data_IF_504089181509
#
_entry.id   IF_504089181509
#
_cell.length_a   1.000
_cell.length_b   1.000
_cell.length_c   1.000
_cell.angle_alpha   90.00
_cell.angle_beta   90.00
_cell.angle_gamma   90.00
#
_symmetry.space_group_name_H-M   'P 1'
#
loop_
_entity.id
_entity.type
_entity.pdbx_description
1 polymer ?
#
# COMPACT_ATOMS: atom_id res chain seq x y z
N UNK A 1 15.64 27.19 9.70
CA UNK A 1 16.84 27.46 9.38
C UNK A 1 17.16 26.11 8.01
N UNK A 2 17.13 25.92 7.14
CA UNK A 2 17.34 24.51 6.15
C UNK A 2 18.76 24.40 5.60
N UNK A 3 19.02 23.32 7.21
CA UNK A 3 20.49 22.85 6.91
C UNK A 3 20.79 21.53 7.11
N UNK A 4 20.48 21.14 5.76
CA UNK A 4 20.77 20.03 5.00
C UNK A 4 21.34 20.12 3.69
N UNK A 5 22.34 20.48 3.29
CA UNK A 5 22.93 20.01 2.67
C UNK A 5 24.32 18.91 3.17
N UNK A 6 23.81 18.02 3.89
CA UNK A 6 24.60 17.31 4.32
C UNK A 6 24.63 16.43 2.57
N UNK A 7 26.03 16.26 2.09
CA UNK A 7 26.42 15.50 1.42
C UNK A 7 26.72 14.04 1.63
N UNK A 8 26.01 13.50 2.18
CA UNK A 8 25.68 12.50 2.40
C UNK A 8 25.39 11.01 1.30
N UNK A 9 25.91 10.23 1.32
CA UNK A 9 25.64 9.12 0.24
C UNK A 9 25.16 7.66 1.05
N UNK A 10 24.17 7.56 0.46
CA UNK A 10 23.76 5.99 1.36
C UNK A 10 23.89 5.10 0.08
N UNK A 11 25.02 3.42 0.18
CA UNK A 11 25.11 2.87 -0.42
C UNK A 11 24.61 1.72 -0.20
N UNK A 12 23.28 1.06 -0.55
CA UNK A 12 22.95 0.25 -0.91
C UNK A 12 23.33 -0.91 -1.79
N UNK A 13 23.93 -1.88 -1.37
CA UNK A 13 24.59 -3.31 -1.85
C UNK A 13 25.26 -3.91 -1.15
N UNK A 14 25.25 -5.27 -1.55
CA UNK A 14 25.87 -6.29 -0.97
C UNK A 14 27.02 -6.93 -1.19
N UNK A 15 27.42 -6.26 -2.47
CA UNK A 15 28.62 -6.26 -3.07
C UNK A 15 29.82 -5.57 -2.74
N UNK A 16 30.63 -5.72 -2.19
CA UNK A 16 31.91 -5.00 -1.65
C UNK A 16 32.89 -4.23 -2.53
N UNK A 17 32.99 -4.79 -3.70
CA UNK A 17 33.74 -4.32 -4.69
C UNK A 17 33.20 -3.30 -5.41
N UNK A 18 31.72 -3.10 -5.71
CA UNK A 18 31.25 -1.84 -5.67
C UNK A 18 30.67 -1.11 -4.62
N UNK A 19 30.61 -1.26 -3.72
CA UNK A 19 30.82 -0.21 -2.28
C UNK A 19 32.22 0.98 -2.35
N UNK A 20 33.28 -0.14 -2.72
CA UNK A 20 35.14 0.70 -2.35
C UNK A 20 34.72 1.44 -3.99
N UNK A 21 34.33 0.83 -5.30
CA UNK A 21 34.58 2.13 -6.28
C UNK A 21 33.61 3.23 -6.00
N UNK A 22 31.89 3.22 -5.56
CA UNK A 22 31.46 4.21 -5.37
C UNK A 22 31.77 5.43 -4.36
N UNK A 23 32.49 4.28 -3.37
CA UNK A 23 33.21 5.54 -1.96
C UNK A 23 34.31 5.90 -2.52
N UNK A 24 34.95 5.42 -3.26
CA UNK A 24 36.30 6.24 -3.79
C UNK A 24 35.59 7.29 -4.91
N UNK A 25 34.72 7.17 -5.82
CA UNK A 25 34.08 7.53 -6.47
C UNK A 25 33.75 9.15 -6.07
N UNK A 26 33.35 8.99 -5.02
CA UNK A 26 32.30 9.63 -4.59
C UNK A 26 32.85 10.73 -3.67
N UNK A 27 34.04 10.10 -2.74
CA UNK A 27 35.73 11.28 -2.43
C UNK A 27 36.38 11.80 -3.49
N UNK A 28 36.30 11.11 -4.60
CA UNK A 28 37.05 12.01 -5.62
C UNK A 28 36.15 13.22 -6.39
N UNK A 29 34.78 13.42 -6.14
CA UNK A 29 34.04 14.33 -6.30
C UNK A 29 34.06 15.46 -5.01
N UNK A 30 34.63 14.95 -4.06
CA UNK A 30 34.77 15.83 -3.33
C UNK A 30 33.92 15.74 -1.93
N UNK A 31 32.69 14.74 -1.82
CA UNK A 31 31.95 14.31 -1.00
C UNK A 31 33.11 13.63 0.51
N UNK A 32 33.22 13.97 1.58
CA UNK A 32 33.34 13.68 2.80
C UNK A 32 33.07 12.06 3.25
N UNK A 33 34.15 11.11 2.93
CA UNK A 33 34.53 9.57 3.48
C UNK A 33 33.38 9.49 4.84
N UNK A 34 33.50 10.45 6.07
CA UNK A 34 33.11 10.17 6.97
C UNK A 34 30.84 10.24 6.79
N UNK A 35 30.67 10.89 5.37
CA UNK A 35 29.08 11.02 5.37
C UNK A 35 29.40 10.29 4.41
N UNK A 36 29.84 8.62 3.72
CA UNK A 36 29.47 8.02 2.95
C UNK A 36 29.30 6.55 3.65
N UNK A 37 27.52 6.41 3.68
CA UNK A 37 27.60 5.35 4.41
C UNK A 37 27.25 3.57 3.40
N UNK A 38 27.36 2.55 3.72
CA UNK A 38 27.48 1.81 3.25
C UNK A 38 26.35 0.33 3.81
N UNK A 39 25.30 0.82 3.43
CA UNK A 39 23.50 -0.14 3.62
C UNK A 39 23.65 -1.47 3.29
N UNK A 40 23.49 -2.67 3.75
CA UNK A 40 22.96 -4.12 3.40
C UNK A 40 21.88 -4.51 3.96
N UNK A 41 21.30 -3.81 4.90
CA UNK A 41 19.74 -4.07 5.24
C UNK A 41 18.66 -3.03 4.75
N UNK A 42 17.41 -3.33 4.07
CA UNK A 42 16.64 -2.91 3.69
C UNK A 42 15.91 -1.78 4.83
N UNK A 43 15.79 -2.00 5.77
CA UNK A 43 15.34 -1.29 7.06
C UNK A 43 16.19 -0.12 7.19
N UNK A 44 17.42 -0.38 7.02
CA UNK A 44 18.40 0.41 7.72
C UNK A 44 18.24 2.09 6.63
N UNK A 45 18.44 1.71 5.29
CA UNK A 45 18.12 2.54 4.00
C UNK A 45 16.45 3.21 4.04
N UNK A 46 16.02 2.54 4.55
CA UNK A 46 14.89 3.21 4.34
C UNK A 46 14.53 4.11 5.68
N UNK A 47 15.04 4.16 7.12
CA UNK A 47 15.25 4.71 8.30
C UNK A 47 15.97 5.92 8.28
N UNK A 48 17.20 6.19 7.05
CA UNK A 48 17.59 6.79 6.51
C UNK A 48 16.57 8.28 5.66
N UNK A 49 15.83 7.81 4.74
CA UNK A 49 14.96 8.36 3.82
C UNK A 49 13.94 8.61 4.73
N UNK A 50 13.40 8.40 5.97
CA UNK A 50 12.31 8.98 6.84
C UNK A 50 13.33 10.19 7.49
N UNK A 51 14.21 9.85 7.78
CA UNK A 51 15.09 11.19 8.38
C UNK A 51 16.11 12.09 7.57
N UNK A 52 15.52 12.01 6.34
CA UNK A 52 15.97 13.18 5.33
C UNK A 52 17.55 12.99 5.17
N UNK A 53 18.03 12.36 5.40
CA UNK A 53 20.14 11.84 6.62
C UNK A 53 21.02 11.81 4.85
N UNK A 54 20.43 11.89 3.84
CA UNK A 54 20.80 11.81 2.65
C UNK A 54 20.71 12.67 1.72
N UNK A 55 21.84 13.11 0.44
CA UNK A 55 21.73 13.38 -0.81
C UNK A 55 22.19 12.73 -1.73
N UNK A 56 22.48 11.66 -1.96
CA UNK A 56 22.76 10.57 -3.02
C UNK A 56 22.38 9.28 -2.24
N UNK A 57 21.34 8.60 -2.97
CA UNK A 57 21.02 7.26 -2.97
C UNK A 57 21.29 6.43 -3.73
N UNK A 58 22.13 5.42 -3.53
CA UNK A 58 23.09 4.30 -4.70
C UNK A 58 22.44 2.91 -4.59
N UNK A 59 21.99 2.62 -5.56
CA UNK A 59 20.75 1.37 -5.26
C UNK A 59 21.32 0.15 -6.03
N UNK A 60 21.72 -0.83 -5.57
CA UNK A 60 22.65 -2.30 -6.84
C UNK A 60 20.91 -3.47 -6.53
N UNK A 61 20.56 -3.30 -7.77
CA UNK A 61 19.90 -4.36 -8.29
C UNK A 61 20.03 -5.52 -7.86
N UNK A 62 21.76 -5.85 -7.51
CA UNK A 62 21.93 -7.68 -7.01
C UNK A 62 21.54 -7.75 -5.72
N UNK A 63 21.08 -6.75 -4.75
CA UNK A 63 20.96 -6.87 -3.41
C UNK A 63 18.71 -7.68 -3.34
N UNK A 64 18.23 -7.33 -4.91
CA UNK A 64 16.65 -8.18 -4.75
C UNK A 64 16.04 -7.12 -5.73
N UNK A 65 15.59 -7.75 -6.45
CA UNK A 65 14.31 -7.10 -7.18
C UNK A 65 13.15 -6.60 -6.20
N UNK A 66 12.54 -6.98 -5.51
CA UNK A 66 11.60 -6.84 -4.43
C UNK A 66 12.17 -5.48 -3.26
N UNK A 67 13.40 -5.69 -2.74
CA UNK A 67 14.42 -4.28 -1.70
C UNK A 67 14.22 -3.37 -2.60
N UNK A 68 15.06 -3.38 -4.14
CA UNK A 68 15.07 -1.77 -4.36
C UNK A 68 13.73 -1.14 -4.68
N UNK A 69 12.42 -2.07 -5.12
CA UNK A 69 11.77 -1.69 -5.75
C UNK A 69 10.95 -1.19 -4.13
N UNK A 70 10.97 -1.73 -3.20
CA UNK A 70 10.75 -1.03 -1.76
C UNK A 70 11.41 0.14 -1.95
N UNK A 71 12.41 0.10 -1.60
CA UNK A 71 13.14 1.49 -1.52
C UNK A 71 12.72 2.76 -2.46
N UNK A 72 13.23 2.08 -3.44
CA UNK A 72 12.25 3.40 -4.54
C UNK A 72 10.57 3.67 -4.37
N UNK A 73 9.84 2.76 -3.71
CA UNK A 73 8.58 3.44 -3.53
C UNK A 73 8.71 4.46 -2.32
N UNK A 74 9.48 3.83 -0.89
CA UNK A 74 9.50 4.29 -0.24
C UNK A 74 9.83 6.04 -0.13
N UNK A 75 11.35 6.26 -1.00
CA UNK A 75 11.80 6.99 -1.33
C UNK A 75 10.74 8.40 -2.19
N UNK A 76 10.15 7.77 -2.93
CA UNK A 76 9.15 8.58 -3.49
C UNK A 76 7.98 9.06 -2.55
N UNK A 77 7.77 8.15 -1.68
CA UNK A 77 6.30 8.58 -0.62
C UNK A 77 6.92 9.44 0.67
N UNK A 78 8.18 9.36 1.30
CA UNK A 78 8.75 10.43 2.02
C UNK A 78 9.23 11.53 1.97
N UNK A 79 9.32 11.39 0.04
CA UNK A 79 9.83 13.14 -0.25
C UNK A 79 8.77 14.22 -1.57
N UNK A 80 7.77 12.77 -2.31
CA UNK A 80 6.60 13.12 -2.88
C UNK A 80 7.29 13.62 -4.07
N UNK A 81 8.06 14.76 -3.83
CA UNK A 81 8.80 15.08 -5.10
C UNK A 81 9.80 14.42 -5.19
N UNK A 82 10.56 13.53 -6.39
CA UNK A 82 12.09 12.96 -6.17
C UNK A 82 13.38 14.52 -6.25
N UNK A 83 13.35 14.69 -4.77
CA UNK A 83 14.56 16.13 -4.97
C UNK A 83 16.15 15.74 -4.65
N UNK A 84 16.27 14.39 -4.27
CA UNK A 84 17.41 13.70 -4.24
C UNK A 84 17.82 12.33 -5.12
N UNK A 85 18.97 12.62 -5.87
CA UNK A 85 19.32 11.81 -6.94
C UNK A 85 19.88 10.44 -6.48
N UNK A 86 18.96 9.73 -7.38
CA UNK A 86 18.85 8.13 -7.36
C UNK A 86 20.15 7.65 -8.34
N UNK A 87 21.34 6.81 -8.08
CA UNK A 87 21.88 6.07 -9.42
C UNK A 87 21.70 4.83 -8.70
N UNK A 88 21.00 3.94 -9.81
CA UNK A 88 20.74 2.56 -9.90
C UNK A 88 21.77 1.69 -10.81
N UNK A 89 22.36 0.63 -10.16
CA UNK A 89 23.61 -0.33 -10.91
C UNK A 89 22.39 -2.03 -10.68
N UNK A 90 22.69 -2.41 -11.72
CA UNK A 90 22.23 -3.30 -12.46
C UNK A 90 23.15 -4.21 -13.02
N UNK A 91 23.41 -5.20 -12.57
CA UNK A 91 24.72 -6.20 -13.38
C UNK A 91 24.04 -7.12 -14.64
N UNK A 92 22.59 -7.27 -14.74
CA UNK A 92 22.01 -8.01 -16.08
C UNK A 92 21.32 -7.01 -16.94
N UNK A 93 21.26 -6.85 -18.13
CA UNK A 93 20.39 -6.23 -19.04
C UNK A 93 19.21 -6.96 -19.00
N UNK A 94 18.05 -5.81 -18.38
CA UNK A 94 17.29 -6.19 -18.66
C UNK A 94 15.90 -4.41 -18.66
N UNK A 95 15.15 -4.46 -19.78
CA UNK A 95 14.30 -3.54 -19.88
C UNK A 95 13.34 -3.41 -18.65
N UNK A 96 13.46 -3.94 -18.22
CA UNK A 96 12.32 -4.00 -17.04
C UNK A 96 12.75 -2.86 -15.73
N UNK A 97 14.28 -3.24 -15.67
CA UNK A 97 14.98 -2.45 -14.75
C UNK A 97 14.95 -1.28 -15.21
N UNK A 98 15.13 -0.78 -16.50
CA UNK A 98 15.40 0.68 -16.56
C UNK A 98 13.59 1.26 -16.93
N UNK A 99 13.03 0.78 -17.37
CA UNK A 99 11.72 0.93 -17.21
C UNK A 99 10.93 1.09 -16.21
N UNK A 100 11.18 0.28 -15.03
CA UNK A 100 11.64 0.90 -13.27
C UNK A 100 12.48 1.75 -12.71
N UNK A 101 13.66 1.67 -13.25
CA UNK A 101 13.95 3.17 -12.84
C UNK A 101 13.43 4.75 -13.49
N UNK A 102 12.76 4.61 -14.92
CA UNK A 102 12.23 5.85 -15.18
C UNK A 102 10.85 5.99 -14.65
N UNK A 103 10.31 4.93 -14.12
CA UNK A 103 9.11 4.93 -13.11
C UNK A 103 9.04 5.09 -12.11
N UNK A 104 10.18 5.60 -11.33
CA UNK A 104 10.62 6.21 -9.75
C UNK A 104 11.84 7.17 -10.03
N UNK A 105 11.65 8.22 -11.31
CA UNK A 105 12.79 8.83 -11.72
C UNK A 105 14.30 8.95 -11.82
N UNK A 106 14.41 7.07 -11.15
CA UNK A 106 16.26 7.55 -11.16
C UNK A 106 17.18 8.31 -12.14
N UNK A 107 17.70 8.78 -11.37
CA UNK A 107 18.69 10.07 -12.29
C UNK A 107 19.59 9.76 -13.09
N UNK A 108 20.52 8.20 -12.83
CA UNK A 108 21.46 7.65 -13.50
C UNK A 108 20.97 6.37 -13.43
N UNK A 109 21.59 5.36 -14.12
CA UNK A 109 21.79 3.98 -14.40
C UNK A 109 22.98 3.41 -14.63
N UNK A 110 23.32 2.05 -14.29
CA UNK A 110 24.51 1.59 -15.25
C UNK A 110 23.79 -0.18 -15.54
N UNK A 111 23.50 -0.52 -16.61
CA UNK A 111 22.83 -1.76 -16.74
C UNK A 111 23.53 -2.36 -17.48
N UNK A 112 23.57 -4.11 -16.95
CA UNK A 112 24.70 -4.56 -17.73
C UNK A 112 26.37 -4.90 -17.54
N UNK A 113 26.73 -5.08 -18.34
CA UNK A 113 28.18 -5.34 -17.65
C UNK A 113 28.81 -4.08 -16.85
N UNK A 114 28.81 -4.55 -15.98
CA UNK A 114 29.28 -3.38 -14.78
C UNK A 114 30.52 -2.85 -14.76
N UNK A 115 31.40 -1.67 -15.64
CA UNK A 115 32.15 -1.48 -15.60
C UNK A 115 32.66 0.01 -14.97
N UNK A 116 33.94 -0.03 -13.80
CA UNK A 116 33.93 0.84 -12.96
C UNK A 116 34.05 1.85 -13.90
N UNK A 117 34.90 2.21 -14.57
CA UNK A 117 34.93 3.86 -15.59
C UNK A 117 33.55 4.50 -15.90
N UNK A 118 32.49 3.87 -16.00
CA UNK A 118 31.27 3.86 -16.32
C UNK A 118 30.54 3.84 -14.89
N UNK A 119 31.16 3.44 -13.74
CA UNK A 119 30.38 4.03 -12.25
C UNK A 119 31.19 5.08 -11.98
N UNK A 120 32.15 5.57 -12.55
CA UNK A 120 32.82 6.97 -12.03
C UNK A 120 32.33 7.74 -12.87
N UNK A 121 32.02 7.60 -14.29
CA UNK A 121 31.80 8.42 -15.16
C UNK A 121 29.80 9.55 -14.31
N UNK A 122 29.18 8.10 -14.14
CA UNK A 122 27.91 8.46 -13.61
C UNK A 122 27.86 9.05 -12.36
N UNK A 123 28.81 8.55 -11.50
CA UNK A 123 28.65 9.33 -10.13
C UNK A 123 29.51 10.67 -10.81
N UNK A 124 30.04 10.93 -11.24
CA UNK A 124 30.34 12.79 -11.45
C UNK A 124 29.30 13.63 -12.42
N UNK A 125 28.67 12.95 -12.94
CA UNK A 125 27.66 12.86 -13.60
C UNK A 125 26.85 13.55 -12.63
N UNK A 126 26.04 12.99 -11.66
CA UNK A 126 25.08 12.60 -11.02
C UNK A 126 25.28 13.90 -9.88
N UNK A 127 26.53 14.04 -9.16
CA UNK A 127 27.20 15.15 -8.10
C UNK A 127 27.18 16.42 -9.28
N UNK A 128 27.82 16.26 -10.23
CA UNK A 128 27.57 17.33 -11.11
C UNK A 128 26.22 18.25 -11.26
N UNK A 129 25.38 17.21 -11.65
CA UNK A 129 23.92 17.65 -11.87
C UNK A 129 23.77 18.22 -10.47
N UNK A 130 23.45 17.20 -9.86
CA UNK A 130 23.15 17.67 -8.27
C UNK A 130 23.47 18.97 -7.77
N UNK A 131 25.02 19.50 -8.21
CA UNK A 131 25.06 21.02 -7.53
C UNK A 131 24.59 22.04 -8.64
N UNK A 132 24.31 21.78 -9.94
CA UNK A 132 24.15 22.53 -10.68
C UNK A 132 23.15 23.18 -10.60
N UNK A 133 21.90 22.39 -9.95
CA UNK A 133 20.79 23.44 -9.36
C UNK A 133 19.79 23.64 -10.67
N UNK A 134 19.62 22.80 -11.65
CA UNK A 134 18.68 22.94 -12.64
C UNK A 134 17.18 24.40 -12.51
N UNK A 135 16.81 24.74 -13.28
CA UNK A 135 15.90 25.56 -12.54
C UNK A 135 14.51 24.93 -12.75
N UNK A 136 14.13 23.85 -13.43
CA UNK A 136 13.41 23.00 -13.12
C UNK A 136 13.28 22.22 -11.55
N UNK A 137 14.49 21.71 -11.30
CA UNK A 137 14.72 21.38 -10.02
C UNK A 137 14.91 22.08 -8.85
N UNK A 138 15.18 23.59 -8.88
CA UNK A 138 14.95 24.87 -8.03
C UNK A 138 13.41 24.73 -7.42
N UNK A 139 12.80 24.45 -8.73
CA UNK A 139 11.40 24.75 -8.58
C UNK A 139 10.55 23.72 -7.95
N UNK A 140 11.04 22.17 -8.22
CA UNK A 140 10.80 21.34 -7.57
C UNK A 140 10.77 21.36 -6.09
N UNK A 141 12.08 21.26 -6.10
CA UNK A 141 12.47 21.63 -4.58
C UNK A 141 11.21 22.67 -3.51
N UNK A 142 11.20 23.61 -4.26
CA UNK A 142 10.44 24.87 -3.71
C UNK A 142 8.93 24.42 -3.46
N UNK A 143 8.70 23.20 -4.27
CA UNK A 143 6.87 22.77 -4.32
C UNK A 143 7.42 21.65 -3.16
N UNK A 144 8.31 20.50 -3.09
CA UNK A 144 8.24 19.82 -1.81
C UNK A 144 8.30 20.74 -0.59
N UNK A 145 9.39 21.89 -0.45
CA UNK A 145 8.93 22.61 0.41
C UNK A 145 7.88 23.00 1.08
N UNK A 146 7.26 23.83 0.36
CA UNK A 146 6.00 24.11 0.29
C UNK A 146 5.05 23.16 0.89
N UNK A 147 5.00 21.87 0.34
CA UNK A 147 4.47 20.62 0.77
C UNK A 147 4.26 20.44 2.05
N UNK A 148 5.57 20.40 2.91
CA UNK A 148 6.19 20.07 3.88
C UNK A 148 5.40 20.81 4.75
N UNK A 149 5.34 22.68 4.43
CA UNK A 149 5.02 23.69 5.08
C UNK A 149 3.40 23.69 4.69
N UNK A 150 2.66 22.56 4.49
CA UNK A 150 0.84 22.65 4.39
C UNK A 150 0.60 23.32 3.55
N UNK A 151 1.60 24.37 2.69
CA UNK A 151 1.08 25.47 1.40
C UNK A 151 0.93 24.96 0.17
N UNK A 152 0.24 23.95 0.26
CA UNK A 152 -0.55 23.14 -0.57
C UNK A 152 -0.85 23.77 -2.24
N UNK A 153 -1.46 25.03 -2.36
CA UNK A 153 -1.90 25.80 -3.18
C UNK A 153 -0.68 26.42 -3.76
N UNK A 154 0.37 27.18 -2.97
CA UNK A 154 1.59 27.84 -3.44
C UNK A 154 2.38 26.38 -4.35
N UNK A 155 2.65 25.11 -3.94
CA UNK A 155 2.84 24.07 -4.46
C UNK A 155 2.26 23.95 -5.61
N UNK A 156 0.72 23.83 -6.15
CA UNK A 156 0.12 23.63 -7.34
C UNK A 156 0.54 24.54 -8.37
N UNK A 157 0.44 26.39 -7.59
CA UNK A 157 0.45 27.32 -8.70
C UNK A 157 1.90 27.08 -8.97
N UNK A 158 3.49 26.44 -8.45
CA UNK A 158 4.59 25.89 -8.75
C UNK A 158 4.61 25.23 -10.19
N UNK A 159 3.66 24.17 -9.61
CA UNK A 159 3.56 23.09 -10.88
C UNK A 159 3.07 23.65 -11.94
N UNK A 160 1.79 24.13 -12.16
CA UNK A 160 1.16 24.87 -13.34
C UNK A 160 2.07 25.82 -13.88
N UNK A 161 2.92 26.28 -13.46
CA UNK A 161 4.05 27.43 -13.91
C UNK A 161 5.09 25.81 -14.73
N UNK A 162 5.57 25.14 -13.94
CA UNK A 162 6.35 23.60 -14.69
C UNK A 162 5.48 23.88 -15.88
N UNK A 163 4.48 23.10 -15.97
CA UNK A 163 4.07 22.55 -17.55
C UNK A 163 3.37 23.70 -18.25
N UNK A 164 3.60 25.04 -17.55
CA UNK A 164 3.14 26.09 -18.62
C UNK A 164 4.65 25.87 -19.80
N UNK A 165 5.68 26.05 -19.25
CA UNK A 165 7.09 25.61 -19.89
C UNK A 165 7.44 24.77 -20.43
N UNK A 166 7.11 23.28 -19.95
CA UNK A 166 7.12 22.22 -19.99
C UNK A 166 5.91 21.41 -19.99
N UNK A 167 5.01 21.45 -21.12
CA UNK A 167 3.66 20.50 -20.69
C UNK A 167 3.22 19.21 -20.60
N UNK A 168 4.72 18.62 -20.98
CA UNK A 168 4.68 17.40 -21.15
C UNK A 168 5.79 16.36 -20.36
N UNK A 169 6.18 17.44 -18.97
CA UNK A 169 7.08 16.84 -17.89
C UNK A 169 6.61 16.01 -17.14
N UNK A 170 6.68 14.50 -17.22
CA UNK A 170 6.02 13.59 -16.61
C UNK A 170 5.76 13.63 -14.44
N UNK A 171 7.04 14.57 -14.59
CA UNK A 171 7.30 14.61 -12.37
C UNK A 171 6.20 15.50 -12.60
N UNK A 172 6.03 16.74 -13.32
CA UNK A 172 5.02 17.68 -12.86
C UNK A 172 3.47 17.13 -12.79
N UNK A 173 3.52 16.70 -14.24
CA UNK A 173 1.68 15.79 -14.25
C UNK A 173 1.61 15.08 -13.10
N UNK A 174 2.63 13.99 -12.33
CA UNK A 174 2.54 13.11 -11.39
C UNK A 174 1.89 13.90 -10.30
N UNK A 175 2.90 14.87 -10.05
CA UNK A 175 2.86 15.58 -8.43
C UNK A 175 1.34 16.16 -8.53
N UNK A 176 0.78 17.09 -9.64
CA UNK A 176 -0.22 18.14 -9.60
C UNK A 176 -1.35 16.51 -9.76
N UNK A 177 -1.52 15.93 -10.04
CA UNK A 177 -2.33 14.66 -10.28
C UNK A 177 -2.49 14.06 -8.87
N UNK A 178 -1.10 13.28 -8.15
CA UNK A 178 -1.44 13.32 -6.71
C UNK A 178 -2.23 14.08 -5.71
N UNK A 179 -1.72 15.64 -6.07
CA UNK A 179 -2.36 16.49 -5.32
C UNK A 179 -3.31 16.84 -5.40
N UNK A 180 -4.40 16.50 -6.45
CA UNK A 180 -5.71 16.81 -6.70
C UNK A 180 -5.91 15.31 -5.59
N UNK A 181 -5.80 14.21 -6.00
CA UNK A 181 -6.41 12.98 -5.39
C UNK A 181 -5.90 12.94 -4.21
N UNK A 182 -4.74 13.51 -3.52
CA UNK A 182 -4.74 13.71 -2.11
C UNK A 182 -5.14 14.53 -1.15
N UNK A 183 -6.53 15.27 -2.12
CA UNK A 183 -7.44 16.53 -1.61
C UNK A 183 -9.15 15.93 -2.23
N UNK A 184 -8.98 14.62 -2.74
CA UNK A 184 -10.21 13.81 -3.11
C UNK A 184 -10.78 14.34 -4.60
N UNK A 185 -10.12 15.18 -4.86
CA UNK A 185 -10.52 16.33 -6.05
C UNK A 185 -9.73 15.04 -7.74
N UNK A 186 -11.12 14.15 -7.70
CA UNK A 186 -10.57 12.96 -8.40
C UNK A 186 -10.49 13.45 -9.83
N UNK A 187 -11.69 14.52 -10.37
CA UNK A 187 -12.08 14.85 -11.21
C UNK A 187 -11.00 15.92 -12.35
N UNK A 188 -10.42 16.66 -11.33
CA UNK A 188 -9.13 17.33 -11.44
C UNK A 188 -8.16 16.59 -11.74
N UNK A 189 -7.82 15.18 -10.87
CA UNK A 189 -6.79 14.39 -10.93
C UNK A 189 -7.14 14.16 -12.68
N UNK A 190 -7.84 13.38 -12.72
CA UNK A 190 -8.31 12.93 -14.47
C UNK A 190 -8.35 13.74 -15.25
N UNK A 191 -8.48 14.81 -14.95
CA UNK A 191 -8.47 16.01 -16.29
C UNK A 191 -6.74 16.26 -16.86
N UNK A 192 -5.71 16.50 -15.57
CA UNK A 192 -4.61 16.19 -16.04
C UNK A 192 -4.16 14.96 -16.39
N UNK A 193 -4.45 13.68 -15.72
CA UNK A 193 -3.91 13.12 -16.44
C UNK A 193 -4.20 12.05 -17.84
N UNK A 194 -5.08 12.32 -18.40
CA UNK A 194 -6.39 11.60 -19.80
C UNK A 194 -5.61 12.31 -21.05
N UNK A 195 -4.63 13.65 -20.89
CA UNK A 195 -3.90 14.02 -22.11
C UNK A 195 -2.74 13.47 -22.23
N UNK A 196 -2.37 12.73 -21.41
CA UNK A 196 -0.86 12.33 -21.29
C UNK A 196 -0.93 10.80 -21.25
N UNK A 197 -1.90 10.01 -21.32
CA UNK A 197 -1.94 8.45 -21.67
C UNK A 197 -1.16 8.09 -22.50
N UNK A 198 -1.15 9.17 -23.58
CA UNK A 198 -0.27 8.14 -24.91
C UNK A 198 0.71 8.54 -25.09
N UNK A 199 1.48 9.84 -24.03
CA UNK A 199 2.78 10.45 -23.69
C UNK A 199 3.83 9.68 -24.54
N UNK A 200 4.94 10.34 -25.33
CA UNK A 200 6.01 9.28 -25.63
C UNK A 200 7.21 10.04 -25.41
N UNK A 201 7.98 9.44 -24.61
CA UNK A 201 7.97 8.40 -23.74
C UNK A 201 6.57 7.49 -23.06
N UNK A 202 6.48 6.44 -22.93
CA UNK A 202 5.27 6.21 -22.28
C UNK A 202 5.54 6.19 -20.87
N UNK A 203 4.74 6.56 -20.00
CA UNK A 203 4.91 6.66 -18.25
C UNK A 203 3.83 6.00 -17.89
N UNK A 204 4.19 4.75 -16.80
CA UNK A 204 3.45 4.13 -16.04
C UNK A 204 2.65 4.23 -15.18
N UNK A 205 3.90 5.27 -14.49
CA UNK A 205 2.93 6.13 -13.18
C UNK A 205 1.39 6.87 -13.69
N UNK A 206 1.45 7.67 -14.78
CA UNK A 206 0.71 8.38 -15.33
C UNK A 206 -1.07 7.14 -15.20
N UNK A 207 -0.53 5.98 -16.32
CA UNK A 207 -2.05 5.20 -16.44
C UNK A 207 -2.19 4.91 -14.76
N UNK A 208 -0.95 4.11 -13.98
CA UNK A 208 -1.56 3.72 -12.54
C UNK A 208 -2.52 5.01 -11.80
N UNK A 209 -2.02 6.13 -11.68
CA UNK A 209 -2.78 7.26 -10.83
C UNK A 209 -3.93 7.17 -12.03
N UNK A 210 -4.38 7.08 -13.18
CA UNK A 210 -5.21 7.79 -14.09
C UNK A 210 -6.72 6.17 -13.43
N UNK A 211 -6.08 5.16 -13.67
CA UNK A 211 -6.90 3.72 -13.05
C UNK A 211 -7.37 4.23 -11.79
N UNK A 212 -6.77 5.07 -10.74
CA UNK A 212 -7.27 5.50 -9.13
C UNK A 212 -8.06 6.50 -9.78
N UNK A 213 -8.41 7.02 -10.56
CA UNK A 213 -9.46 8.15 -10.72
C UNK A 213 -10.30 7.62 -10.95
N UNK A 214 -10.40 6.02 -11.94
CA UNK A 214 -11.05 5.04 -12.66
C UNK A 214 -12.35 4.49 -11.42
N UNK A 215 -11.44 4.16 -10.74
CA UNK A 215 -11.58 3.39 -9.28
C UNK A 215 -12.39 4.24 -8.65
N UNK A 216 -12.00 5.49 -8.41
CA UNK A 216 -13.07 6.36 -7.39
C UNK A 216 -14.72 7.02 -8.35
N UNK A 217 -14.73 6.46 -9.74
CA UNK A 217 -16.07 6.27 -10.33
C UNK A 217 -16.63 4.95 -10.60
N UNK A 218 -16.04 3.90 -9.96
CA UNK A 218 -16.71 2.79 -9.79
C UNK A 218 -16.60 1.82 -11.48
N UNK A 219 -15.52 2.95 -12.38
CA UNK A 219 -15.50 1.62 -13.52
C UNK A 219 -14.10 1.13 -12.90
N UNK A 220 -14.29 -0.65 -12.33
CA UNK A 220 -13.63 -1.12 -12.09
C UNK A 220 -12.98 -1.78 -13.56
N UNK A 221 -13.59 -2.08 -14.21
CA UNK A 221 -12.66 -2.40 -15.34
C UNK A 221 -11.95 -1.48 -16.36
N UNK A 222 -12.20 -0.19 -16.38
CA UNK A 222 -11.33 0.75 -17.06
C UNK A 222 -10.22 1.03 -16.24
N UNK A 223 -10.03 1.09 -14.35
CA UNK A 223 -8.99 0.62 -13.78
C UNK A 223 -8.50 0.03 -14.31
N UNK A 224 -8.78 -1.68 -13.97
CA UNK A 224 -8.27 -2.69 -14.66
C UNK A 224 -7.21 -2.59 -15.91
N UNK A 225 -7.86 -1.79 -16.85
CA UNK A 225 -7.45 -2.06 -18.11
C UNK A 225 -6.20 -0.68 -18.07
N UNK A 226 -6.37 0.06 -17.40
CA UNK A 226 -5.33 1.54 -16.93
C UNK A 226 -4.09 0.45 -16.21
N UNK A 227 -4.23 0.11 -15.10
CA UNK A 227 -3.32 -0.97 -14.48
C UNK A 227 -2.64 -1.98 -15.48
N UNK A 228 -3.66 -2.34 -16.50
CA UNK A 228 -2.74 -3.23 -17.03
C UNK A 228 -1.73 -2.82 -17.79
N UNK A 229 -1.77 -1.46 -18.54
CA UNK A 229 -1.01 -1.08 -19.66
C UNK A 229 0.32 -0.43 -18.65
N UNK A 230 0.09 0.26 -17.30
CA UNK A 230 1.28 1.13 -16.99
C UNK A 230 2.00 -0.74 -16.55
N UNK A 231 1.60 -1.95 -16.66
CA UNK A 231 1.99 -2.62 -16.01
C UNK A 231 3.31 -3.60 -17.30
N UNK A 232 2.60 -3.44 -18.54
CA UNK A 232 3.68 -3.81 -19.70
C UNK A 232 4.57 -2.34 -19.75
N UNK A 233 4.54 -1.33 -19.10
CA UNK A 233 5.54 -0.67 -19.65
C UNK A 233 6.70 -0.65 -18.33
N UNK A 234 6.20 -1.16 -16.96
CA UNK A 234 7.03 -1.25 -15.64
C UNK A 234 6.97 -2.33 -14.83
N UNK A 235 7.42 -4.13 -15.48
CA UNK A 235 6.40 -5.11 -14.89
C UNK A 235 7.03 -4.92 -13.05
N UNK A 236 7.58 -4.32 -12.12
CA UNK A 236 8.47 -4.54 -10.88
C UNK A 236 7.66 -4.22 -10.24
N UNK A 237 6.60 -3.43 -10.68
CA UNK A 237 5.52 -2.68 -9.46
C UNK A 237 4.57 -3.33 -8.93
N UNK A 238 5.09 -3.83 -8.04
CA UNK A 238 4.28 -4.96 -6.60
C UNK A 238 2.51 -3.86 -6.05
N UNK A 239 2.88 -2.76 -6.04
CA UNK A 239 1.24 -1.81 -5.53
C UNK A 239 0.72 -2.05 -6.65
N UNK A 240 1.08 -2.27 -8.03
CA UNK A 240 0.05 -1.87 -9.58
C UNK A 240 -0.47 -3.76 -8.90
N UNK A 241 0.10 -4.66 -9.42
CA UNK A 241 0.20 -6.20 -9.18
C UNK A 241 -1.43 -6.19 -8.00
N UNK A 242 -0.95 -5.78 -6.73
CA UNK A 242 -1.41 -6.14 -5.72
C UNK A 242 -2.91 -5.35 -5.81
N UNK A 243 -3.11 -3.89 -6.22
CA UNK A 243 -4.37 -3.68 -6.67
C UNK A 243 -5.11 -4.51 -8.20
N UNK A 244 -4.65 -4.91 -8.80
CA UNK A 244 -5.34 -5.88 -9.76
C UNK A 244 -5.98 -6.76 -9.46
N UNK A 245 -4.56 -7.98 -8.69
CA UNK A 245 -5.20 -9.03 -7.90
C UNK A 245 -6.56 -8.45 -6.52
N UNK A 246 -6.58 -7.23 -5.88
CA UNK A 246 -7.48 -6.98 -4.99
C UNK A 246 -9.06 -6.85 -5.51
N UNK A 247 -8.57 -5.79 -7.00
CA UNK A 247 -9.68 -5.45 -8.38
C UNK A 247 -10.44 -6.50 -8.97
N UNK A 248 -9.84 -7.80 -9.06
CA UNK A 248 -10.13 -9.10 -9.59
C UNK A 248 -10.74 -9.92 -8.50
N UNK A 249 -10.60 -9.98 -7.10
CA UNK A 249 -11.47 -10.60 -6.06
C UNK A 249 -12.69 -9.95 -5.96
N UNK A 250 -13.01 -8.51 -6.27
CA UNK A 250 -13.97 -7.97 -5.79
C UNK A 250 -15.14 -8.06 -7.10
N UNK A 251 -14.48 -8.58 -8.33
CA UNK A 251 -15.31 -9.12 -9.65
C UNK A 251 -15.58 -10.20 -9.72
N UNK A 252 -15.20 -10.87 -8.79
CA UNK A 252 -15.43 -12.92 -8.41
C UNK A 252 -14.45 -13.45 -10.19
N UNK A 253 -13.35 -12.99 -10.12
CA UNK A 253 -12.15 -13.20 -10.93
C UNK A 253 -11.35 -13.80 -10.33
N UNK A 254 -11.73 -14.88 -9.25
CA UNK A 254 -10.63 -15.21 -8.57
C UNK A 254 -8.79 -15.64 -9.18
N UNK A 255 -9.19 -16.45 -10.80
CA UNK A 255 -7.84 -17.54 -11.37
C UNK A 255 -7.46 -15.91 -11.54
N UNK A 256 -7.25 -14.83 -12.24
CA UNK A 256 -6.98 -13.53 -12.46
C UNK A 256 -6.13 -12.65 -11.15
N UNK A 257 -6.93 -12.49 -10.60
CA UNK A 257 -6.50 -12.13 -9.22
C UNK A 257 -5.34 -13.55 -8.53
N UNK A 258 -5.63 -14.57 -8.58
CA UNK A 258 -4.25 -15.43 -8.15
C UNK A 258 -3.26 -15.44 -9.25
N UNK A 259 -3.38 -15.51 -10.56
CA UNK A 259 -2.05 -15.12 -11.46
C UNK A 259 -1.33 -13.49 -11.29
N UNK A 260 -2.01 -12.55 -10.55
CA UNK A 260 -1.36 -11.17 -10.47
C UNK A 260 -0.99 -11.32 -8.84
N UNK A 261 -1.01 -12.08 -7.77
CA UNK A 261 -0.66 -12.13 -6.92
C UNK A 261 0.67 -12.75 -7.10
N UNK A 262 0.96 -14.24 -8.23
CA UNK A 262 1.86 -15.07 -8.19
C UNK A 262 2.56 -14.13 -9.23
N UNK A 263 2.60 -13.55 -10.14
CA UNK A 263 3.30 -12.52 -10.65
C UNK A 263 4.36 -11.73 -9.61
N UNK A 264 3.43 -11.40 -8.86
CA UNK A 264 4.56 -10.40 -7.65
C UNK A 264 5.62 -11.80 -6.99
N UNK A 265 5.23 -12.83 -6.44
CA UNK A 265 6.42 -13.97 -5.99
C UNK A 265 6.76 -14.72 -6.93
N UNK A 266 6.75 -14.52 -8.21
CA UNK A 266 8.16 -14.55 -8.99
C UNK A 266 9.74 -13.91 -8.75
N UNK A 267 9.57 -12.71 -8.04
CA UNK A 267 10.51 -11.62 -8.33
C UNK A 267 10.60 -11.35 -6.97
N UNK A 268 9.85 -11.61 -6.18
CA UNK A 268 9.31 -11.18 -4.26
C UNK A 268 9.08 -12.40 -3.97
N UNK A 269 9.55 -13.52 -3.57
CA UNK A 269 9.04 -14.41 -3.37
C UNK A 269 8.19 -14.27 -1.70
N UNK A 270 9.07 -13.08 -0.85
CA UNK A 270 9.15 -13.59 0.69
C UNK A 270 8.05 -11.89 0.72
N UNK A 271 7.35 -11.77 -0.53
CA UNK A 271 6.06 -10.68 -0.47
C UNK A 271 5.45 -11.06 0.52
N UNK A 272 4.65 -10.73 1.79
CA UNK A 272 3.95 -10.76 2.54
C UNK A 272 2.36 -10.59 1.81
N UNK A 273 1.99 -9.22 1.52
CA UNK A 273 1.21 -8.55 0.68
C UNK A 273 0.60 -10.04 -0.10
N UNK A 274 1.52 -10.22 -1.28
CA UNK A 274 0.80 -11.16 -1.97
C UNK A 274 0.70 -12.72 -1.57
N UNK A 275 1.74 -13.00 -0.35
CA UNK A 275 0.80 -14.38 0.18
C UNK A 275 -0.30 -14.06 1.19
N UNK A 276 -1.04 -12.77 1.42
CA UNK A 276 -1.73 -12.83 1.65
C UNK A 276 -2.81 -12.66 1.26
N UNK A 277 -2.97 -11.45 -0.17
CA UNK A 277 -3.77 -11.91 -1.46
C UNK A 277 -3.99 -13.20 -2.03
N UNK A 278 -2.88 -14.07 -2.03
CA UNK A 278 -3.25 -15.65 -2.75
C UNK A 278 -4.08 -16.03 -1.91
N UNK A 279 -3.64 -15.90 -0.85
CA UNK A 279 -4.57 -16.76 0.15
C UNK A 279 -6.01 -16.00 0.12
N UNK A 280 -6.14 -14.72 0.45
CA UNK A 280 -7.69 -14.73 0.24
C UNK A 280 -8.29 -15.10 -1.40
N UNK A 281 -7.47 -15.39 -2.38
CA UNK A 281 -8.23 -15.70 -3.58
C UNK A 281 -8.54 -17.89 -3.17
N UNK A 282 -7.73 -17.99 -2.70
CA UNK A 282 -7.67 -19.35 -2.25
C UNK A 282 -9.07 -19.75 -1.12
N UNK A 283 -9.16 -18.77 -0.64
CA UNK A 283 -10.25 -19.01 0.34
C UNK A 283 -11.56 -18.94 0.26
N UNK A 284 -11.39 -17.77 -0.88
CA UNK A 284 -12.91 -17.76 -1.66
C UNK A 284 -13.06 -18.60 -3.18
N UNK A 285 -11.88 -19.27 -3.46
CA UNK A 285 -12.03 -20.93 -4.24
C UNK A 285 -12.44 -22.14 -3.53
N UNK A 286 -12.37 -22.05 -1.73
CA UNK A 286 -12.37 -22.73 -0.81
C UNK A 286 -11.71 -24.10 -0.22
N UNK A 287 -10.36 -23.34 -1.07
CA UNK A 287 -9.36 -23.95 -0.56
C UNK A 287 -8.76 -23.51 0.74
N UNK A 288 -9.13 -23.68 1.72
CA UNK A 288 -8.66 -23.53 3.02
C UNK A 288 -7.75 -23.72 3.40
N UNK A 289 -6.90 -25.09 2.99
CA UNK A 289 -5.79 -25.90 3.84
C UNK A 289 -4.97 -25.26 3.02
N UNK A 290 -4.78 -25.09 1.56
CA UNK A 290 -3.57 -24.17 0.79
C UNK A 290 -3.60 -22.78 1.40
N UNK A 291 -4.60 -21.90 1.35
CA UNK A 291 -4.24 -20.77 2.38
C UNK A 291 -3.88 -21.14 3.38
N UNK A 292 -4.19 -21.59 4.50
CA UNK A 292 -3.73 -21.87 5.76
C UNK A 292 -2.51 -22.51 5.71
N UNK A 293 -1.61 -23.37 4.70
CA UNK A 293 -0.36 -23.81 4.66
C UNK A 293 0.15 -22.49 4.06
N UNK A 294 0.04 -21.85 3.55
CA UNK A 294 0.77 -20.08 2.67
C UNK A 294 0.72 -19.26 3.76
N UNK A 295 -0.59 -18.73 5.10
CA UNK A 295 -0.23 -18.20 6.14
C UNK A 295 0.40 -18.36 6.92
N UNK A 296 0.93 -19.84 7.52
CA UNK A 296 1.04 -20.03 8.64
C UNK A 296 2.77 -19.76 8.64
N UNK A 297 3.08 -19.81 7.41
CA UNK A 297 5.04 -18.89 7.18
C UNK A 297 5.05 -17.47 7.52
N UNK A 298 4.02 -16.55 7.65
CA UNK A 298 3.65 -15.31 7.42
C UNK A 298 3.08 -14.42 8.04
N UNK A 299 2.00 -15.05 8.21
CA UNK A 299 0.55 -14.20 8.94
C UNK A 299 0.90 -15.14 10.78
N UNK A 300 0.51 -13.38 11.29
CA UNK A 300 0.19 -13.87 12.86
C UNK A 300 -1.61 -14.46 12.97
N UNK A 301 -1.83 -14.70 14.28
CA UNK A 301 -3.19 -15.47 14.59
C UNK A 301 -3.83 -14.15 13.91
N UNK A 302 -3.85 -12.69 14.60
CA UNK A 302 -4.52 -11.72 14.27
C UNK A 302 -4.69 -11.26 12.43
N UNK A 303 -3.24 -11.25 12.01
CA UNK A 303 -3.38 -11.58 10.46
C UNK A 303 -4.43 -12.42 9.58
N UNK A 304 -3.98 -13.29 10.08
CA UNK A 304 -4.58 -14.72 9.67
C UNK A 304 -6.47 -14.52 9.62
N UNK A 305 -7.12 -14.07 11.00
CA UNK A 305 -8.39 -13.86 11.18
C UNK A 305 -8.99 -12.94 10.55
N UNK A 306 -7.53 -11.71 9.99
CA UNK A 306 -8.35 -10.78 9.42
C UNK A 306 -8.51 -10.94 7.76
N UNK A 307 -7.69 -11.83 7.75
CA UNK A 307 -7.72 -12.70 5.77
C UNK A 307 -9.15 -13.47 5.77
N UNK A 308 -9.18 -14.06 6.72
CA UNK A 308 -10.64 -15.00 7.02
C UNK A 308 -12.20 -13.89 6.71
N UNK A 309 -11.56 -12.82 7.39
CA UNK A 309 -12.59 -11.95 7.36
C UNK A 309 -13.18 -11.17 6.44
N UNK A 310 -12.12 -10.85 5.71
CA UNK A 310 -11.43 -9.56 4.53
C UNK A 310 -12.88 -10.93 3.27
N UNK A 311 -11.89 -11.88 3.32
CA UNK A 311 -12.39 -13.59 2.20
C UNK A 311 -14.09 -13.03 2.33
N UNK A 312 -14.36 -13.44 4.18
CA UNK A 312 -16.04 -13.84 4.04
C UNK A 312 -16.75 -12.12 3.41
N UNK A 313 -16.04 -11.37 4.02
CA UNK A 313 -16.95 -9.72 3.43
C UNK A 313 -16.82 -9.96 1.94
N UNK A 314 -15.49 -10.31 0.97
CA UNK A 314 -15.77 -10.39 -0.38
C UNK A 314 -17.23 -11.31 -0.34
N UNK A 315 -16.98 -12.81 -0.20
CA UNK A 315 -18.05 -13.71 -0.62
C UNK A 315 -19.19 -13.29 -0.17
N UNK A 316 -19.87 -12.62 0.59
CA UNK A 316 -20.78 -11.68 0.69
C UNK A 316 -21.39 -10.89 0.06
N UNK A 317 -20.43 -10.02 -0.39
CA UNK A 317 -20.66 -9.42 -1.64
C UNK A 317 -21.03 -9.94 -2.86
N UNK A 318 -19.95 -11.30 -2.90
CA UNK A 318 -20.48 -11.62 -4.41
C UNK A 318 -21.31 -12.19 -3.84
N UNK A 319 -22.54 -12.56 -2.93
CA UNK A 319 -23.35 -13.52 -2.71
C UNK A 319 -23.25 -15.28 -2.36
N UNK A 320 -22.28 -15.32 -2.60
CA UNK A 320 -21.49 -16.92 -2.05
C UNK A 320 -21.60 -16.65 -0.24
N UNK A 321 -22.95 -16.99 0.09
CA UNK A 321 -22.80 -16.87 1.56
C UNK A 321 -22.78 -18.06 2.05
N UNK A 322 -23.15 -19.23 1.60
CA UNK A 322 -22.32 -20.55 2.50
C UNK A 322 -20.72 -20.33 2.74
N UNK A 323 -20.59 -19.99 1.92
CA UNK A 323 -18.63 -19.87 1.49
C UNK A 323 -18.16 -18.13 2.69
N UNK A 324 -18.82 -17.64 2.38
CA UNK A 324 -18.91 -15.86 3.42
C UNK A 324 -18.93 -16.65 4.89
N UNK A 325 -20.00 -17.36 5.02
CA UNK A 325 -20.27 -17.59 6.26
C UNK A 325 -19.53 -18.97 6.99
N UNK A 326 -18.77 -19.52 6.40
CA UNK A 326 -17.85 -20.63 6.66
C UNK A 326 -16.70 -19.80 7.31
N UNK A 327 -16.10 -18.60 6.14
CA UNK A 327 -14.93 -18.27 6.52
C UNK A 327 -15.04 -17.15 7.81
N UNK A 328 -16.15 -16.43 8.22
CA UNK A 328 -16.51 -15.89 9.44
C UNK A 328 -16.36 -16.72 10.84
N UNK A 329 -16.91 -18.41 10.82
CA UNK A 329 -17.01 -19.26 11.42
C UNK A 329 -15.74 -19.29 11.79
N UNK A 330 -14.65 -19.99 10.96
CA UNK A 330 -13.47 -19.68 11.02
C UNK A 330 -12.45 -18.60 11.27
N UNK A 331 -12.60 -17.26 10.90
CA UNK A 331 -11.89 -16.53 11.99
C UNK A 331 -12.17 -16.09 13.68
N UNK A 332 -13.68 -16.70 13.58
CA UNK A 332 -13.97 -16.69 15.13
C UNK A 332 -13.27 -17.72 15.55
N UNK A 333 -13.17 -18.96 15.75
CA UNK A 333 -12.47 -19.63 16.35
C UNK A 333 -10.63 -19.43 16.10
N UNK A 334 -10.47 -18.92 15.06
CA UNK A 334 -8.72 -17.90 15.42
C UNK A 334 -8.46 -17.26 16.38
N UNK A 335 -9.75 -16.53 16.58
CA UNK A 335 -9.63 -14.86 17.50
C UNK A 335 -10.53 -15.52 19.17
N UNK A 336 -10.39 -16.35 19.43
CA UNK A 336 -11.23 -16.52 20.43
C UNK A 336 -11.07 -16.12 21.69
N UNK A 337 -9.61 -15.72 22.06
CA UNK A 337 -9.11 -14.42 22.98
C UNK A 337 -9.48 -13.03 22.72
N UNK A 338 -9.53 -12.33 21.56
CA UNK A 338 -9.77 -11.08 21.22
C UNK A 338 -10.96 -10.57 20.66
N UNK A 339 -11.75 -10.05 21.93
CA UNK A 339 -13.30 -9.54 22.14
C UNK A 339 -13.74 -9.06 20.72
N UNK A 340 -12.58 -7.71 20.66
CA UNK A 340 -12.95 -6.34 19.97
C UNK A 340 -12.98 -7.04 18.34
N UNK A 341 -12.06 -7.47 17.83
CA UNK A 341 -12.00 -8.34 16.84
C UNK A 341 -13.24 -9.49 16.36
N UNK A 342 -13.39 -10.32 17.57
CA UNK A 342 -14.60 -10.83 17.19
C UNK A 342 -15.84 -10.37 16.92
N UNK A 343 -16.15 -9.12 17.76
CA UNK A 343 -17.23 -8.26 18.05
C UNK A 343 -17.65 -8.02 16.41
N UNK A 344 -16.40 -7.30 15.85
CA UNK A 344 -16.26 -6.67 14.38
C UNK A 344 -16.69 -7.68 13.38
N UNK A 345 -16.13 -9.48 13.37
CA UNK A 345 -16.21 -10.31 12.55
C UNK A 345 -18.13 -10.21 12.83
N UNK A 346 -18.68 -10.63 14.10
CA UNK A 346 -19.70 -10.56 14.57
C UNK A 346 -20.87 -9.70 13.41
N UNK A 347 -20.36 -8.46 13.90
CA UNK A 347 -20.86 -7.40 13.16
C UNK A 347 -21.45 -7.46 11.54
N UNK A 348 -20.11 -8.09 11.22
CA UNK A 348 -19.81 -8.55 9.30
C UNK A 348 -20.76 -9.67 9.44
N UNK A 349 -20.80 -10.75 9.96
CA UNK A 349 -21.85 -11.86 10.09
C UNK A 349 -23.15 -11.34 9.87
N UNK A 350 -23.33 -10.31 10.79
CA UNK A 350 -24.80 -9.88 11.03
C UNK A 350 -25.46 -9.41 9.53
N UNK A 351 -24.72 -8.78 9.28
CA UNK A 351 -24.58 -7.56 8.21
C UNK A 351 -24.79 -8.49 6.54
N UNK A 352 -23.83 -9.53 6.63
CA UNK A 352 -23.84 -10.72 5.77
C UNK A 352 -25.55 -11.69 6.10
N UNK A 353 -25.85 -11.72 6.98
CA UNK A 353 -27.71 -12.56 7.05
C UNK A 353 -28.32 -11.41 6.54
N UNK A 354 -28.51 -10.02 7.01
CA UNK A 354 -28.98 -9.38 6.29
C UNK A 354 -29.41 -9.00 4.63
N UNK A 355 -28.22 -8.92 4.44
CA UNK A 355 -28.19 -9.14 3.25
C UNK A 355 -28.82 -10.37 2.50
N UNK A 356 -28.56 -11.67 3.20
CA UNK A 356 -29.56 -12.37 2.08
C UNK A 356 -31.02 -12.55 3.19
N UNK A 357 -31.14 -12.11 3.68
CA UNK A 357 -32.69 -11.64 4.19
C UNK A 357 -32.90 -11.94 5.85
N UNK A 358 -32.36 -12.85 6.04
CA UNK A 358 -32.23 -13.66 7.64
C UNK A 358 -31.89 -12.18 8.25
N UNK A 359 -33.18 -11.64 8.73
CA UNK A 359 -32.96 -10.43 9.45
C UNK A 359 -33.00 -10.77 11.24
N UNK A 360 -33.81 -12.03 11.42
CA UNK A 360 -33.52 -12.05 12.81
C UNK A 360 -31.72 -13.14 13.02
N UNK A 361 -31.23 -13.31 12.22
CA UNK A 361 -30.06 -14.17 12.56
C UNK A 361 -28.98 -12.08 12.43
N UNK A 362 -29.36 -11.90 11.74
CA UNK A 362 -28.63 -10.58 11.22
C UNK A 362 -28.91 -9.89 12.89
N UNK A 363 -30.09 -9.49 13.46
CA UNK A 363 -29.88 -9.26 14.98
C UNK A 363 -29.92 -9.75 16.26
N UNK A 364 -28.87 -11.02 15.80
CA UNK A 364 -28.36 -12.12 16.95
C UNK A 364 -27.32 -11.58 16.85
N UNK A 365 -26.64 -12.06 15.81
CA UNK A 365 -25.33 -11.26 15.17
C UNK A 365 -24.75 -9.79 15.94
N UNK A 366 -25.82 -8.88 15.40
CA UNK A 366 -25.21 -7.54 16.26
C UNK A 366 -25.38 -7.37 17.76
N UNK A 367 -26.50 -8.11 18.20
CA UNK A 367 -26.76 -8.80 19.66
C UNK A 367 -25.18 -8.84 20.30
N UNK A 368 -24.97 -10.22 19.71
CA UNK A 368 -23.66 -10.77 20.21
C UNK A 368 -22.35 -9.81 20.10
N UNK A 369 -22.44 -8.88 18.71
CA UNK A 369 -21.27 -8.43 18.89
C UNK A 369 -21.07 -6.90 19.93
N UNK A 370 -22.82 -6.17 20.05
CA UNK A 370 -22.56 -5.87 21.17
C UNK A 370 -22.59 -5.91 22.38
N UNK A 371 -22.75 -7.40 23.05
CA UNK A 371 -22.83 -7.93 24.23
C UNK A 371 -21.00 -7.94 24.29
N UNK A 372 -20.42 -8.45 23.23
CA UNK A 372 -18.81 -8.39 23.05
C UNK A 372 -18.13 -7.07 23.30
N UNK A 373 -18.62 -6.30 22.30
CA UNK A 373 -17.97 -4.83 22.54
C UNK A 373 -18.94 -3.95 22.93
N UNK A 374 -19.43 -3.40 24.03
CA UNK A 374 -20.52 -2.11 24.31
C UNK A 374 -20.00 -0.75 23.73
N UNK A 375 -18.43 -0.63 23.32
CA UNK A 375 -18.17 0.21 22.82
C UNK A 375 -18.02 0.32 21.26
N UNK A 376 -18.06 -0.53 21.00
CA UNK A 376 -18.60 -0.48 19.25
C UNK A 376 -20.06 -0.16 18.60
N UNK A 377 -19.95 1.30 18.52
CA UNK A 377 -21.56 2.30 18.16
C UNK A 377 -22.51 1.66 16.96
N UNK A 378 -21.19 0.57 15.93
CA UNK A 378 -22.05 0.32 14.53
C UNK A 378 -23.21 -0.67 15.49
N UNK A 379 -22.52 -1.25 16.28
CA UNK A 379 -23.30 -2.79 16.72
C UNK A 379 -24.64 -2.05 17.27
N UNK A 380 -24.41 -1.25 18.46
CA UNK A 380 -25.23 -0.74 19.60
C UNK A 380 -26.25 0.11 18.57
N UNK A 381 -26.05 0.74 17.67
CA UNK A 381 -26.81 1.67 16.59
C UNK A 381 -27.60 0.68 16.11
N UNK A 382 -27.11 -0.71 15.12
CA UNK A 382 -28.04 -1.47 14.82
C UNK A 382 -28.94 -2.27 15.44
N UNK A 383 -28.25 -2.87 16.70
CA UNK A 383 -29.20 -3.34 17.57
C UNK A 383 -30.51 -2.38 18.00
N UNK A 384 -29.89 -1.04 18.40
CA UNK A 384 -31.01 -0.09 18.80
C UNK A 384 -32.02 0.02 17.50
N UNK A 385 -31.98 -0.05 16.22
CA UNK A 385 -32.43 0.74 15.13
C UNK A 385 -33.77 -0.80 14.58
N UNK A 386 -33.00 -2.16 15.02
CA UNK A 386 -33.49 -3.37 14.57
C UNK A 386 -34.84 -3.47 15.75
N UNK A 387 -34.51 -3.41 17.14
CA UNK A 387 -35.36 -3.85 18.11
C UNK A 387 -36.49 -2.34 18.19
N UNK A 388 -36.24 -0.91 17.40
CA UNK A 388 -37.48 -0.19 17.01
C UNK A 388 -38.40 -1.09 16.11
N UNK A 389 -38.01 -1.53 15.19
CA UNK A 389 -38.43 -2.22 14.24
C UNK A 389 -39.79 -3.33 14.69
N UNK A 390 -38.91 -3.77 15.31
CA UNK A 390 -39.73 -5.05 16.00
C UNK A 390 -41.14 -4.96 16.93
N UNK A 391 -40.90 -3.61 17.31
CA UNK A 391 -42.06 -3.00 18.07
C UNK A 391 -43.04 -2.18 17.28
N UNK A 392 -43.03 -2.37 15.74
CA UNK A 392 -43.77 -1.47 14.77
C UNK A 392 -43.29 -0.22 14.44
N UNK A 393 -42.48 0.10 13.31
CA UNK A 393 -42.81 1.07 12.11
C UNK A 393 -41.49 1.13 11.40
N UNK A 394 -41.06 1.29 10.38
CA UNK A 394 -39.90 1.46 9.39
C UNK A 394 -39.47 0.24 8.80
N UNK A 395 -39.40 0.51 7.62
CA UNK A 395 -38.41 -0.34 6.77
C UNK A 395 -37.20 0.06 6.69
N UNK A 396 -36.12 -0.85 6.84
CA UNK A 396 -34.82 -0.10 6.83
C UNK A 396 -34.42 -0.01 5.44
N UNK A 397 -33.42 0.76 5.01
CA UNK A 397 -33.04 1.14 3.90
C UNK A 397 -31.54 -0.33 3.73
N UNK A 398 -31.47 -1.25 2.55
CA UNK A 398 -30.03 -2.36 3.12
C UNK A 398 -28.94 -1.20 2.65
N UNK A 399 -29.00 0.16 2.13
CA UNK A 399 -28.12 1.55 2.38
C UNK A 399 -27.02 1.95 3.42
N UNK A 400 -27.86 1.42 4.84
CA UNK A 400 -27.91 1.89 6.23
C UNK A 400 -26.40 0.27 6.86
N UNK A 401 -26.13 -0.65 5.99
CA UNK A 401 -25.11 -1.31 6.48
C UNK A 401 -23.97 -1.20 5.76
N UNK A 402 -22.97 -0.74 6.43
CA UNK A 402 -21.72 -1.32 5.80
C UNK A 402 -20.53 -2.06 6.48
N UNK A 403 -20.40 -3.29 6.02
CA UNK A 403 -19.29 -4.16 6.57
C UNK A 403 -17.89 -3.38 7.33
N UNK A 404 -17.85 -3.48 7.79
CA UNK A 404 -16.45 -2.81 8.74
C UNK A 404 -15.23 -3.81 8.17
N UNK A 405 -14.20 -3.33 7.37
CA UNK A 405 -13.37 -4.38 6.79
C UNK A 405 -12.44 -4.02 7.90
N UNK A 406 -11.50 -5.08 8.69
CA UNK A 406 -10.13 -4.61 9.29
C UNK A 406 -9.33 -4.09 8.28
N UNK A 407 -9.16 -2.76 8.30
CA UNK A 407 -8.00 -2.01 7.70
C UNK A 407 -6.79 -2.41 8.96
N UNK A 408 -6.17 -3.45 8.62
CA UNK A 408 -4.66 -2.65 8.79
C UNK A 408 -3.80 -2.44 7.43
N UNK A 409 -4.78 -1.17 7.00
CA UNK A 409 -4.01 -0.39 5.94
C UNK A 409 -2.86 -0.09 6.37
N UNK A 410 -1.47 0.00 5.75
CA UNK A 410 -0.73 0.12 5.94
C UNK A 410 -1.14 1.66 4.99
N UNK A 411 -2.01 2.39 5.53
CA UNK A 411 -2.45 3.40 4.82
C UNK A 411 -1.45 4.91 5.00
N UNK A 412 -0.45 5.09 3.85
CA UNK A 412 0.11 6.12 3.97
C UNK A 412 -0.73 7.36 4.27
N UNK A 413 -0.26 8.06 5.39
CA UNK A 413 -1.71 9.16 5.54
C UNK A 413 -1.55 10.41 4.72
N UNK A 414 -2.19 10.86 4.96
CA UNK A 414 -2.33 12.20 3.77
C UNK A 414 -0.85 12.87 3.68
N UNK A 415 -0.02 12.62 4.56
CA UNK A 415 1.27 13.33 4.76
C UNK A 415 2.80 12.73 4.53
N UNK A 416 2.67 10.89 4.45
CA UNK A 416 3.12 10.09 3.54
C UNK A 416 4.33 9.49 4.84
N UNK A 417 3.16 9.29 6.41
CA UNK A 417 3.90 8.96 7.31
C UNK A 417 3.09 7.52 7.05
N UNK A 418 3.78 6.64 7.68
CA UNK A 418 3.60 4.77 7.59
C UNK A 418 2.83 5.23 9.36
N UNK A 419 2.05 5.34 9.27
CA UNK A 419 1.89 5.22 10.88
C UNK A 419 0.99 3.72 10.90
N UNK A 420 1.40 2.88 11.90
CA UNK A 420 0.62 1.99 12.42
C UNK A 420 -0.78 2.89 13.33
N UNK A 421 -1.89 2.75 12.52
CA UNK A 421 -2.93 3.20 12.71
C UNK A 421 -3.78 2.27 13.81
N UNK A 422 -3.43 1.91 15.00
CA UNK A 422 -4.14 1.75 16.43
C UNK A 422 -5.63 2.38 15.75
N UNK A 423 -6.80 1.80 15.65
CA UNK A 423 -7.98 1.89 15.42
C UNK A 423 -8.02 3.26 15.91
N UNK A 424 -9.34 3.99 15.79
CA UNK A 424 -10.24 5.36 15.75
C UNK A 424 -10.26 4.81 17.41
N UNK A 425 -8.67 5.55 18.23
CA UNK A 425 -9.11 5.96 19.79
C UNK A 425 -9.26 7.35 19.63
N UNK A 426 -10.11 7.42 21.07
CA UNK A 426 -10.42 8.47 21.87
C UNK A 426 -9.79 7.97 22.78
N UNK A 427 -9.19 9.21 23.47
CA UNK A 427 -7.56 9.02 24.09
C UNK A 427 -7.67 8.11 25.57
N UNK A 428 -7.08 7.11 25.55
CA UNK A 428 -6.19 7.07 26.89
C UNK A 428 -6.63 5.81 28.17
N UNK A 429 -5.82 4.67 28.07
CA UNK A 429 -5.44 4.08 29.23
C UNK A 429 -4.22 3.11 28.89
N UNK A 430 -3.28 2.84 29.64
CA UNK A 430 -1.94 2.35 29.39
C UNK A 430 -2.87 0.95 29.68
N UNK A 431 -2.72 -0.29 29.15
CA UNK A 431 -2.93 -1.53 29.16
C UNK A 431 -1.39 -2.23 29.86
N UNK A 432 -1.07 -1.93 30.80
CA UNK A 432 0.23 -2.60 31.37
C UNK A 432 0.06 -4.32 31.23
N UNK A 433 0.73 -4.89 30.31
CA UNK A 433 0.90 -6.35 30.70
C UNK A 433 0.28 -6.99 31.72
N UNK A 434 -1.09 -7.87 32.15
CA UNK A 434 -0.71 -8.57 33.18
C UNK A 434 -0.63 -9.48 32.71
N UNK A 435 -0.14 -10.72 33.50
CA UNK A 435 -0.33 -12.30 33.18
C UNK A 435 -1.29 -12.78 34.42
N UNK A 436 -2.18 -12.53 33.75
CA UNK A 436 -3.25 -13.25 35.05
C UNK A 436 -4.07 -14.44 34.60
N UNK A 437 -3.52 -15.84 34.87
CA UNK A 437 -4.73 -16.96 34.17
C UNK A 437 -5.75 -16.71 34.87
N UNK A 438 -7.06 -16.22 33.91
CA UNK A 438 -8.32 -16.90 34.41
C UNK A 438 -9.23 -17.25 33.01
N UNK A 439 -9.87 -18.80 33.69
CA UNK A 439 -9.50 -19.63 32.34
C UNK A 439 -11.50 -19.24 32.35
N UNK A 440 -11.91 -17.87 31.33
CA UNK A 440 -12.85 -17.40 31.02
C UNK A 440 -12.87 -18.69 29.60
N UNK A 441 -13.07 -19.63 29.00
CA UNK A 441 -13.32 -20.23 27.90
C UNK A 441 -14.57 -20.04 27.36
N UNK A 442 -14.87 -19.20 26.56
CA UNK A 442 -15.45 -19.09 25.64
C UNK A 442 -15.98 -19.81 24.81
N UNK A 443 -17.17 -20.31 25.45
CA UNK A 443 -17.73 -21.29 24.20
C UNK A 443 -18.62 -21.17 23.05
N UNK A 444 -17.64 -20.91 22.41
CA UNK A 444 -17.90 -20.96 20.83
C UNK A 444 -18.61 -22.00 20.42
N UNK A 445 -18.98 -23.17 20.64
CA UNK A 445 -19.37 -24.21 20.40
C UNK A 445 -21.14 -23.77 20.77
N UNK A 446 -21.66 -22.94 22.11
CA UNK A 446 -22.31 -22.58 22.04
C UNK A 446 -22.85 -20.95 21.10
N UNK A 447 -21.84 -20.18 20.70
CA UNK A 447 -22.33 -19.15 19.86
C UNK A 447 -22.26 -19.83 18.36
N UNK A 448 -22.04 -20.93 18.41
CA UNK A 448 -22.05 -21.29 16.57
C UNK A 448 -23.41 -22.37 16.90
N UNK A 449 -23.90 -23.04 17.92
CA UNK A 449 -24.89 -23.70 18.48
C UNK A 449 -26.15 -23.01 17.94
N UNK A 450 -26.12 -21.93 18.79
CA UNK A 450 -26.87 -20.43 18.85
C UNK A 450 -27.25 -19.73 17.34
N UNK A 451 -26.17 -19.95 16.13
CA UNK A 451 -26.33 -19.47 15.27
C UNK A 451 -26.48 -20.61 14.09
N UNK A 452 -26.23 -21.89 14.45
CA UNK A 452 -26.98 -23.46 13.42
C UNK A 452 -28.51 -23.29 13.56
N UNK A 453 -28.97 -23.44 15.10
CA UNK A 453 -30.30 -23.42 15.48
C UNK A 453 -31.23 -22.77 15.26
N UNK A 454 -30.82 -21.66 14.43
CA UNK A 454 -32.10 -20.66 13.88
C UNK A 454 -32.38 -20.50 12.40
#
# INVERSE_FOLDING_TARGET
MSKIDIEAAFIYSKRADIRDVIRQSLKNQGIDTNNIHNVMDEKEVMSAIDKSEYAYLILDWEVGAESVQNVLQHNRKAHSIESHPVFLIAAKENEAILQAAKEYFVSACTIGEINTDTIREQIKGLVGEYRRLSPIRQVLLKVEKSRREGELDKAHEMLEKVLAHSPDNPRAIVELAESHISRNDWEAAENILRPHLAMDPPYARIKHLYARCRLKQNDYNGAIASLKGAQLISPYNTERLLEMGDLFLELDRVDEATDSFEEILKFAPEAKSAKLGKSKGMLLAGEINEALGLLRECASNRELSSVFNTAAIIAIKQEKFAVGFGLYKKALQLLARDKGLSARILYNMGIGFMKRGENEKGYSCFVKSNEMDPEFENAKHNVKVLSQTKSGSVAISMEEFEAVEFEETMTVGEDGTIAEYASDEAPGSDYTEDSGDNDDNLDLDAIFDDVENF
#
